data_IF_875245036051
#
_entry.id   IF_875245036051
#
_cell.length_a   1.000
_cell.length_b   1.000
_cell.length_c   1.000
_cell.angle_alpha   90.00
_cell.angle_beta   90.00
_cell.angle_gamma   90.00
#
_symmetry.space_group_name_H-M   'P 1'
#
loop_
_entity.id
_entity.type
_entity.pdbx_description
1 polymer ?
#
# COMPACT_ATOMS: atom_id res chain seq x y z
N UNK A 1 10.47 -10.40 -12.28
CA UNK A 1 10.77 -9.72 -10.73
C UNK A 1 11.38 -8.27 -11.31
N UNK A 2 11.74 -8.23 -12.19
CA UNK A 2 12.50 -6.71 -12.92
C UNK A 2 11.54 -5.74 -12.49
N UNK A 3 10.32 -6.03 -13.07
CA UNK A 3 9.08 -5.37 -12.86
C UNK A 3 8.82 -4.61 -12.14
N UNK A 4 8.69 -5.46 -11.08
CA UNK A 4 8.06 -4.89 -9.44
C UNK A 4 9.35 -4.47 -8.51
N UNK A 5 10.46 -4.57 -8.88
CA UNK A 5 11.50 -3.97 -8.26
C UNK A 5 11.49 -2.45 -8.87
N UNK A 6 11.12 -2.06 -10.31
CA UNK A 6 11.46 -1.02 -10.60
C UNK A 6 10.76 -0.28 -10.08
N UNK A 7 8.76 -0.82 -10.20
CA UNK A 7 7.94 -0.23 -9.59
C UNK A 7 8.04 -0.02 -7.63
N UNK A 8 8.73 -0.67 -7.34
CA UNK A 8 8.83 -0.23 -6.02
C UNK A 8 9.82 0.24 -5.80
N UNK A 9 10.94 0.41 -6.19
CA UNK A 9 12.19 1.27 -6.23
C UNK A 9 11.39 2.72 -6.28
N UNK A 10 10.88 2.79 -7.33
CA UNK A 10 10.79 3.98 -8.16
C UNK A 10 9.46 4.65 -7.46
N UNK A 11 8.74 3.79 -6.84
CA UNK A 11 7.18 4.07 -5.67
C UNK A 11 7.91 4.74 -4.88
N UNK A 12 9.36 4.35 -4.01
CA UNK A 12 9.87 4.65 -2.81
C UNK A 12 10.40 6.40 -2.98
N UNK A 13 11.26 6.67 -4.06
CA UNK A 13 11.26 7.85 -4.56
C UNK A 13 10.65 8.83 -5.03
N UNK A 14 10.24 8.47 -5.70
CA UNK A 14 8.67 9.34 -6.10
C UNK A 14 7.98 9.69 -4.93
N UNK A 15 7.79 9.11 -3.87
CA UNK A 15 7.22 9.03 -2.68
C UNK A 15 7.98 10.35 -1.85
N UNK A 16 9.12 10.05 -1.26
CA UNK A 16 10.38 10.97 -0.86
C UNK A 16 10.14 12.31 -1.91
N UNK A 17 10.34 12.32 -2.58
CA UNK A 17 10.09 13.55 -3.75
C UNK A 17 9.05 14.64 -3.21
N UNK A 18 7.81 13.67 -3.33
CA UNK A 18 6.40 14.39 -3.24
C UNK A 18 5.99 14.87 -1.76
N UNK A 19 6.72 14.26 -0.95
CA UNK A 19 6.66 14.29 0.30
C UNK A 19 7.20 15.76 1.27
N UNK A 20 7.95 16.60 0.19
CA UNK A 20 8.24 17.81 0.62
C UNK A 20 7.03 18.88 0.37
N UNK A 21 6.23 18.83 -0.47
CA UNK A 21 5.54 19.30 -1.24
C UNK A 21 3.83 19.06 -0.69
N UNK A 22 3.83 17.57 -0.64
CA UNK A 22 1.99 17.28 -0.45
C UNK A 22 2.49 16.29 1.31
N UNK A 23 1.17 16.47 2.12
CA UNK A 23 1.39 15.64 3.10
C UNK A 23 1.16 13.96 2.70
N UNK A 24 1.43 13.32 3.75
CA UNK A 24 0.82 11.96 3.95
C UNK A 24 -0.51 11.33 3.31
N UNK A 25 -1.23 12.37 4.04
CA UNK A 25 -3.16 11.83 3.91
C UNK A 25 -2.99 12.80 2.01
N UNK A 26 -2.52 13.77 1.91
CA UNK A 26 -2.96 14.53 0.08
C UNK A 26 -2.20 12.93 -0.70
N UNK A 27 -0.76 12.46 -0.20
CA UNK A 27 -0.29 11.87 -1.14
C UNK A 27 -0.98 10.66 -1.61
N UNK A 28 -2.02 9.97 -0.04
CA UNK A 28 -2.70 8.68 0.03
C UNK A 28 -3.76 9.05 -0.75
N UNK A 29 -4.36 10.61 -0.85
CA UNK A 29 -6.33 10.75 -1.02
C UNK A 29 -5.96 10.30 -2.89
N UNK A 30 -4.71 11.14 -3.75
CA UNK A 30 -4.31 10.79 -4.55
C UNK A 30 -3.84 9.67 -5.18
N UNK A 31 -3.08 8.80 -4.56
CA UNK A 31 -2.78 7.30 -4.94
C UNK A 31 -4.11 6.39 -4.93
N UNK A 32 -5.11 6.71 -3.30
CA UNK A 32 -6.24 6.12 -3.73
C UNK A 32 -7.22 6.50 -5.03
N UNK A 33 -7.53 7.53 -5.30
CA UNK A 33 -8.09 7.87 -6.57
C UNK A 33 -7.50 7.64 -7.77
N UNK A 34 -6.58 7.74 -7.65
CA UNK A 34 -5.70 7.05 -9.08
C UNK A 34 -6.30 5.67 -9.01
N UNK A 35 -6.12 4.92 -7.86
CA UNK A 35 -5.94 3.51 -7.79
C UNK A 35 -7.37 3.11 -8.27
N UNK A 36 -8.80 3.93 -7.65
CA UNK A 36 -9.50 3.41 -7.98
C UNK A 36 -10.10 3.74 -9.55
N UNK A 37 -9.46 4.61 -9.98
CA UNK A 37 -9.97 5.12 -11.78
C UNK A 37 -9.76 3.58 -12.43
N UNK A 38 -8.26 3.25 -11.99
CA UNK A 38 -7.31 2.60 -12.47
C UNK A 38 -8.06 0.92 -12.66
N UNK A 39 -8.44 0.87 -11.43
CA UNK A 39 -8.69 -0.83 -11.34
C UNK A 39 -10.76 -1.01 -11.40
N UNK A 40 -11.31 0.33 -11.57
CA UNK A 40 -12.70 0.52 -11.52
C UNK A 40 -12.61 0.50 -13.53
N UNK A 41 -11.36 1.33 -14.36
CA UNK A 41 -11.14 1.50 -15.74
C UNK A 41 -10.94 0.17 -16.63
N UNK A 42 -10.04 -0.32 -15.61
CA UNK A 42 -9.59 -1.87 -16.46
C UNK A 42 -10.70 -2.89 -16.20
N UNK A 43 -11.56 -3.15 -15.00
CA UNK A 43 -12.07 -3.76 -14.63
C UNK A 43 -13.39 -3.44 -15.54
N UNK A 44 -13.89 -2.45 -16.06
CA UNK A 44 -14.34 -2.14 -17.14
C UNK A 44 -14.79 -2.67 -18.35
N UNK A 45 -12.87 -2.69 -18.83
CA UNK A 45 -12.71 -2.59 -20.06
C UNK A 45 -12.72 -3.57 -20.18
N UNK A 46 -12.29 -5.18 -18.90
CA UNK A 46 -12.48 -6.61 -18.92
C UNK A 46 -13.69 -6.75 -19.05
N UNK A 47 -14.65 -6.22 -19.11
CA UNK A 47 -16.61 -6.71 -18.73
C UNK A 47 -16.40 -7.38 -17.09
N UNK A 48 -15.77 -7.19 -16.40
CA UNK A 48 -15.40 -7.55 -14.87
C UNK A 48 -16.29 -6.70 -13.90
N UNK A 49 -16.53 -5.98 -14.29
CA UNK A 49 -17.78 -5.41 -13.02
C UNK A 49 -18.78 -5.43 -11.93
N UNK A 50 -19.44 -6.25 -12.95
CA UNK A 50 -20.29 -7.72 -12.35
C UNK A 50 -19.94 -8.82 -10.90
N UNK A 51 -18.16 -8.83 -11.08
CA UNK A 51 -17.67 -9.60 -10.12
C UNK A 51 -17.80 -8.68 -8.41
N UNK A 52 -17.51 -7.30 -8.88
CA UNK A 52 -17.52 -6.61 -8.04
C UNK A 52 -18.57 -6.78 -6.66
N UNK A 53 -18.44 -7.78 -5.76
CA UNK A 53 -19.22 -7.49 -4.53
C UNK A 53 -19.08 -7.26 -3.25
N UNK A 54 -20.13 -6.58 -2.69
CA UNK A 54 -20.47 -6.14 -1.52
C UNK A 54 -20.66 -6.80 -0.16
N UNK A 55 -20.33 -8.24 -0.58
CA UNK A 55 -21.08 -9.44 0.52
C UNK A 55 -19.88 -9.32 1.96
N UNK A 56 -18.75 -8.81 1.54
CA UNK A 56 -17.44 -8.58 2.85
C UNK A 56 -17.27 -7.60 2.89
N UNK A 57 -18.31 -6.47 2.66
CA UNK A 57 -17.69 -5.23 2.85
C UNK A 57 -16.98 -4.49 4.68
N UNK A 58 -17.49 -5.45 5.57
CA UNK A 58 -16.89 -5.25 6.97
C UNK A 58 -15.36 -5.84 6.67
N UNK A 59 -14.96 -7.31 6.43
CA UNK A 59 -13.71 -7.75 6.24
C UNK A 59 -13.10 -6.46 5.23
N UNK A 60 -13.24 -6.45 4.15
CA UNK A 60 -12.80 -5.23 3.53
C UNK A 60 -12.23 -4.05 3.90
N UNK A 61 -13.19 -3.48 5.04
CA UNK A 61 -13.25 -2.41 6.26
C UNK A 61 -11.45 -2.70 6.67
N UNK A 62 -11.66 -3.66 7.55
CA UNK A 62 -10.98 -4.24 8.63
C UNK A 62 -9.21 -4.44 7.53
N UNK A 63 -9.34 -4.85 7.09
CA UNK A 63 -7.97 -4.74 6.10
C UNK A 63 -7.74 -3.93 5.60
N UNK A 64 -8.48 -2.68 5.12
CA UNK A 64 -8.14 -1.38 4.50
C UNK A 64 -7.98 -0.32 5.74
N UNK A 65 -8.04 -0.59 7.28
CA UNK A 65 -7.93 -0.15 8.47
C UNK A 65 -5.84 -0.29 8.36
N UNK A 66 -5.68 -1.75 8.28
CA UNK A 66 -5.29 -1.96 8.80
C UNK A 66 -3.63 -1.85 7.63
N UNK A 67 -4.16 -1.70 6.52
CA UNK A 67 -3.31 -1.57 5.31
C UNK A 67 -3.20 0.05 5.20
N UNK A 68 -4.13 0.73 5.36
CA UNK A 68 -4.02 2.12 5.33
C UNK A 68 -3.02 2.87 6.16
N UNK A 69 -3.41 2.02 7.74
CA UNK A 69 -2.12 2.88 8.54
C UNK A 69 -1.10 2.36 8.26
N UNK A 70 -0.49 1.18 8.11
CA UNK A 70 0.33 0.97 7.71
C UNK A 70 1.44 1.70 6.58
N UNK A 71 0.71 1.79 5.45
CA UNK A 71 0.73 2.63 4.36
C UNK A 71 1.09 3.86 4.96
N UNK A 72 -0.11 4.89 5.27
CA UNK A 72 0.47 5.77 6.09
C UNK A 72 2.03 6.21 6.72
N UNK A 73 2.12 5.37 7.51
CA UNK A 73 3.01 4.85 9.13
C UNK A 73 4.08 4.55 7.46
N UNK A 74 4.55 4.11 6.86
CA UNK A 74 5.65 3.78 5.84
C UNK A 74 5.90 5.17 5.12
N UNK A 75 4.88 5.43 4.56
CA UNK A 75 5.27 7.17 3.68
C UNK A 75 5.65 8.26 4.87
N UNK A 76 5.35 8.29 6.24
CA UNK A 76 5.90 8.94 6.97
C UNK A 76 7.36 8.80 7.40
N UNK A 77 7.61 7.50 7.55
CA UNK A 77 9.05 6.64 7.61
C UNK A 77 9.71 7.20 6.43
N UNK A 78 9.29 6.92 5.28
CA UNK A 78 10.00 7.67 4.19
C UNK A 78 9.99 8.97 4.54
N UNK A 79 9.81 9.64 4.94
CA UNK A 79 10.36 10.95 5.12
C UNK A 79 11.12 11.75 6.03
N UNK A 80 10.91 10.64 7.39
CA UNK A 80 11.38 10.77 8.63
C UNK A 80 13.06 10.44 8.25
N UNK A 81 13.08 8.86 8.16
CA UNK A 81 14.45 8.31 7.92
C UNK A 81 14.89 8.49 6.91
N UNK A 82 16.82 8.05 6.73
CA UNK A 82 16.95 7.61 5.23
C UNK A 82 16.56 6.35 5.00
N UNK A 83 16.68 6.08 3.41
CA UNK A 83 15.73 5.37 2.86
C UNK A 83 16.67 3.97 3.08
N UNK A 84 17.71 3.78 3.09
CA UNK A 84 18.47 3.05 3.48
C UNK A 84 18.07 2.10 4.98
N UNK A 85 17.79 3.29 5.64
CA UNK A 85 17.04 2.23 7.23
C UNK A 85 15.87 2.16 7.21
N UNK A 86 15.00 2.47 6.22
CA UNK A 86 13.14 2.00 6.00
C UNK A 86 13.68 0.57 5.25
N UNK A 87 14.62 0.52 4.38
CA UNK A 87 13.92 -0.54 3.40
C UNK A 87 15.04 -1.66 4.28
N UNK A 88 16.26 -1.51 5.50
CA UNK A 88 16.72 -2.33 6.48
C UNK A 88 16.01 -3.22 7.60
N UNK A 89 14.57 -2.05 7.83
CA UNK A 89 13.71 -2.54 8.70
C UNK A 89 12.77 -3.68 7.96
N UNK A 90 12.95 -3.25 6.54
CA UNK A 90 11.53 -3.94 6.03
C UNK A 90 11.77 -5.00 6.28
N UNK A 91 13.36 -5.95 5.40
CA UNK A 91 14.10 -7.18 6.01
C UNK A 91 13.61 -8.30 7.25
N UNK A 92 12.67 -7.24 8.63
CA UNK A 92 12.25 -7.97 9.44
C UNK A 92 10.47 -8.32 9.10
N UNK A 93 10.17 -7.86 8.23
CA UNK A 93 8.98 -8.16 7.62
C UNK A 93 8.61 -9.16 7.94
N UNK A 94 9.24 -10.35 7.47
CA UNK A 94 8.72 -12.07 7.71
C UNK A 94 8.58 -12.33 8.78
N UNK A 95 9.47 -12.01 10.03
CA UNK A 95 9.38 -12.31 11.09
C UNK A 95 8.07 -11.81 11.63
N UNK A 96 7.48 -11.06 11.89
CA UNK A 96 6.50 -10.56 12.43
C UNK A 96 5.23 -10.97 11.79
N UNK A 97 5.68 -11.31 10.17
CA UNK A 97 4.15 -12.00 9.52
C UNK A 97 4.33 -12.89 10.25
N UNK A 98 5.47 -14.36 9.89
CA UNK A 98 5.27 -15.10 11.14
C UNK A 98 4.71 -15.54 12.34
N UNK A 99 5.29 -14.58 12.76
CA UNK A 99 4.52 -14.58 14.24
C UNK A 99 3.08 -14.12 14.21
N UNK A 100 2.75 -13.16 13.63
CA UNK A 100 1.06 -12.69 13.22
C UNK A 100 0.17 -13.96 12.50
N UNK A 101 0.97 -14.64 11.74
CA UNK A 101 0.27 -15.92 11.36
C UNK A 101 -0.01 -17.35 11.69
N UNK A 102 0.95 -17.26 13.20
CA UNK A 102 1.25 -18.73 14.08
C UNK A 102 -0.30 -17.83 15.11
N UNK A 103 -0.23 -16.92 15.54
CA UNK A 103 -1.96 -16.14 16.02
C UNK A 103 -2.94 -16.27 15.56
N UNK A 104 -3.09 -15.86 14.02
CA UNK A 104 -3.93 -15.36 13.06
C UNK A 104 -4.34 -16.70 12.17
N UNK A 105 -4.18 -17.52 12.11
CA UNK A 105 -4.41 -18.63 11.03
C UNK A 105 -4.30 -20.08 11.46
N UNK A 106 -4.25 -20.75 12.97
CA UNK A 106 -3.89 -21.40 13.26
C UNK A 106 -2.85 -22.80 13.41
#
# INVERSE_FOLDING_TARGET
>A
MTGAILSFSSMALAGRAMSVELDTFELMLYRSVIGIVLVVGLAGLAGRLGEVSRQRLGLHFVRNVFHFTGQNLWFLALALIPLAQVFAMEFNAPLWVALLAALTLG
#
